data_IF_964452104159
#
_entry.id   IF_964452104159
#
_cell.length_a   1.000
_cell.length_b   1.000
_cell.length_c   1.000
_cell.angle_alpha   90.00
_cell.angle_beta   90.00
_cell.angle_gamma   90.00
#
_symmetry.space_group_name_H-M   'P 1'
#
loop_
_entity.id
_entity.type
_entity.pdbx_description
1 polymer ?
#
# COMPACT_ATOMS: atom_id res chain seq x y z
N UNK A 1 -11.38 24.76 -2.11
CA UNK A 1 -11.17 23.51 -2.50
C UNK A 1 -10.48 22.68 -1.95
N UNK A 2 -10.63 21.23 -2.26
CA UNK A 2 -9.56 20.54 -1.29
C UNK A 2 -8.48 20.09 -2.74
N UNK A 3 -7.87 19.65 -2.52
CA UNK A 3 -6.31 19.12 -2.80
C UNK A 3 -6.75 17.47 -3.58
N UNK A 4 -6.66 16.68 -4.33
CA UNK A 4 -6.64 15.48 -4.50
C UNK A 4 -5.67 14.88 -5.17
N UNK A 5 -5.93 13.56 -5.68
CA UNK A 5 -4.62 13.01 -6.49
C UNK A 5 -5.24 12.46 -7.32
N UNK A 6 -5.06 12.21 -8.72
CA UNK A 6 -5.88 11.39 -9.54
C UNK A 6 -4.46 10.44 -10.43
N UNK A 7 -5.07 9.25 -10.75
CA UNK A 7 -4.02 8.63 -11.38
C UNK A 7 -5.07 8.07 -13.06
N UNK A 8 -4.53 9.04 -14.11
CA UNK A 8 -4.48 8.80 -15.19
C UNK A 8 -5.09 6.91 -15.60
N UNK A 9 -5.57 6.81 -16.38
CA UNK A 9 -5.14 5.65 -17.48
C UNK A 9 -4.45 5.16 -17.71
N UNK A 10 -3.68 4.06 -17.62
CA UNK A 10 -2.47 3.70 -18.71
C UNK A 10 -1.83 3.78 -20.06
N UNK A 11 -0.95 4.91 -20.04
CA UNK A 11 -0.56 5.18 -21.33
C UNK A 11 -0.95 3.81 -22.43
N UNK A 12 -1.00 4.12 -23.79
CA UNK A 12 -0.74 2.98 -24.84
C UNK A 12 0.23 1.88 -24.84
N UNK A 13 1.30 2.27 -24.42
CA UNK A 13 2.59 2.38 -24.64
C UNK A 13 3.29 1.83 -22.94
N UNK A 14 2.34 1.44 -22.26
CA UNK A 14 2.45 0.98 -20.78
C UNK A 14 3.72 0.12 -20.42
N UNK A 15 3.73 -0.81 -21.17
CA UNK A 15 4.55 -2.54 -21.38
C UNK A 15 6.21 -1.65 -21.12
N UNK A 16 6.57 -0.86 -22.30
CA UNK A 16 7.74 -0.17 -22.55
C UNK A 16 8.01 0.91 -21.78
N UNK A 17 6.82 1.69 -21.21
CA UNK A 17 7.32 2.89 -20.21
C UNK A 17 7.52 2.03 -18.78
N UNK A 18 7.43 0.95 -18.87
CA UNK A 18 7.58 0.12 -17.40
C UNK A 18 8.71 -0.35 -17.48
N UNK A 19 9.18 -0.84 -18.11
CA UNK A 19 10.69 -1.26 -18.51
C UNK A 19 11.62 -0.38 -18.04
N UNK A 20 11.53 0.89 -18.02
CA UNK A 20 12.92 2.14 -17.73
C UNK A 20 12.45 1.99 -16.40
N UNK A 21 12.00 1.69 -15.57
CA UNK A 21 11.90 1.52 -14.18
C UNK A 21 12.22 0.46 -13.59
N UNK A 22 12.25 -0.78 -14.36
CA UNK A 22 12.79 -2.06 -13.77
C UNK A 22 14.50 -2.50 -13.83
N UNK A 23 15.29 -2.35 -12.63
CA UNK A 23 16.03 -2.55 -12.83
C UNK A 23 16.98 -3.87 -12.27
N UNK A 24 17.63 -4.37 -12.89
CA UNK A 24 18.64 -5.35 -13.10
C UNK A 24 19.79 -5.44 -12.37
N UNK A 25 19.91 -5.23 -11.30
CA UNK A 25 20.87 -4.31 -11.22
C UNK A 25 21.96 -5.59 -10.48
N UNK A 26 23.22 -5.72 -10.28
CA UNK A 26 24.08 -6.76 -10.67
C UNK A 26 23.62 -7.47 -9.56
N UNK A 27 23.54 -7.49 -8.16
CA UNK A 27 22.90 -8.73 -7.00
C UNK A 27 21.64 -9.31 -8.07
N UNK A 28 20.96 -8.32 -8.48
CA UNK A 28 19.76 -9.61 -9.45
C UNK A 28 20.20 -10.16 -10.74
N UNK A 29 21.16 -9.72 -11.46
CA UNK A 29 21.60 -10.60 -12.27
C UNK A 29 22.50 -11.98 -11.86
N UNK A 30 23.21 -11.88 -10.87
CA UNK A 30 23.88 -12.58 -9.83
C UNK A 30 23.15 -13.97 -9.31
N UNK A 31 22.46 -13.58 -9.51
CA UNK A 31 20.81 -14.55 -9.18
C UNK A 31 20.73 -15.49 -10.19
N UNK A 32 20.39 -15.21 -11.54
CA UNK A 32 19.81 -16.03 -12.66
C UNK A 32 20.69 -17.34 -13.16
N UNK A 33 21.94 -17.39 -12.32
CA UNK A 33 22.40 -18.52 -12.20
C UNK A 33 22.92 -19.44 -11.12
N UNK A 34 21.96 -19.15 -10.05
CA UNK A 34 22.23 -19.84 -9.07
C UNK A 34 20.96 -20.65 -9.18
N UNK A 35 21.40 -22.28 -9.10
CA UNK A 35 20.55 -23.05 -9.51
C UNK A 35 19.51 -23.93 -8.16
N UNK A 36 20.97 -23.60 -7.14
CA UNK A 36 20.40 -24.02 -5.83
C UNK A 36 19.34 -23.55 -4.89
N UNK A 37 18.60 -23.74 -4.32
CA UNK A 37 18.13 -22.72 -2.60
C UNK A 37 18.77 -23.35 -1.62
N UNK A 38 18.65 -22.64 -0.31
CA UNK A 38 18.70 -23.87 0.68
C UNK A 38 17.24 -23.69 1.35
N UNK A 39 16.34 -24.86 1.55
CA UNK A 39 14.37 -24.82 1.94
C UNK A 39 14.97 -25.50 3.52
N UNK A 40 14.40 -24.71 4.36
CA UNK A 40 14.16 -25.04 5.61
C UNK A 40 13.51 -26.47 5.61
N UNK A 41 13.72 -27.60 5.81
CA UNK A 41 12.68 -28.86 6.02
C UNK A 41 12.48 -28.73 7.72
N UNK A 42 11.47 -28.30 8.20
CA UNK A 42 11.00 -28.29 9.94
C UNK A 42 10.14 -29.63 9.64
N UNK A 43 10.97 -31.03 10.40
CA UNK A 43 10.13 -31.96 10.80
C UNK A 43 9.41 -31.94 12.16
N UNK A 44 8.58 -31.78 11.77
CA UNK A 44 7.09 -31.55 13.34
C UNK A 44 6.77 -32.89 13.36
N UNK A 45 6.89 -33.76 14.46
CA UNK A 45 6.58 -35.21 14.38
C UNK A 45 5.08 -35.34 15.28
N UNK A 46 4.06 -35.31 14.29
CA UNK A 46 2.67 -35.19 14.10
C UNK A 46 2.53 -36.41 15.38
N UNK A 47 3.09 -37.64 15.63
CA UNK A 47 2.87 -38.76 16.64
C UNK A 47 4.24 -38.99 18.02
N UNK A 48 3.79 -38.00 18.85
CA UNK A 48 4.54 -38.27 19.79
C UNK A 48 3.76 -37.79 21.01
N UNK A 49 3.01 -38.63 22.32
CA UNK A 49 2.38 -38.22 23.32
C UNK A 49 3.24 -37.35 24.25
N UNK A 50 2.09 -36.47 25.16
CA UNK A 50 2.48 -35.42 25.84
C UNK A 50 3.67 -35.35 26.89
N UNK A 51 4.81 -36.02 26.51
CA UNK A 51 6.19 -36.01 26.95
C UNK A 51 7.37 -36.39 26.48
N UNK A 52 7.75 -35.43 25.46
CA UNK A 52 8.71 -35.14 25.33
C UNK A 52 8.92 -34.00 23.94
N UNK A 53 9.31 -32.43 24.64
CA UNK A 53 9.70 -31.25 23.93
C UNK A 53 10.88 -31.29 23.81
N UNK A 54 11.50 -31.91 22.50
CA UNK A 54 12.88 -31.92 22.36
C UNK A 54 13.10 -32.69 21.17
N UNK A 55 13.21 -31.85 20.00
CA UNK A 55 13.92 -31.68 18.76
C UNK A 55 13.02 -31.43 17.63
N UNK A 56 12.75 -30.12 16.90
CA UNK A 56 12.77 -29.62 15.92
C UNK A 56 14.01 -29.87 15.14
N UNK A 57 14.30 -30.94 14.54
CA UNK A 57 15.08 -31.73 13.66
C UNK A 57 15.76 -30.67 12.49
N UNK A 58 15.84 -29.21 12.53
CA UNK A 58 16.44 -28.08 11.74
C UNK A 58 17.60 -28.70 10.81
N UNK A 59 17.04 -29.35 9.25
CA UNK A 59 18.25 -29.58 8.68
C UNK A 59 17.91 -28.64 7.19
N UNK A 60 19.19 -27.85 6.67
CA UNK A 60 18.97 -27.50 5.88
C UNK A 60 19.16 -28.22 4.68
N UNK A 61 18.16 -27.86 3.77
CA UNK A 61 18.58 -28.93 2.52
C UNK A 61 18.54 -28.09 1.46
N UNK A 62 19.14 -28.49 0.41
CA UNK A 62 19.66 -27.78 -0.73
C UNK A 62 18.63 -28.74 -2.36
N UNK A 63 17.70 -27.83 -2.39
CA UNK A 63 16.66 -28.35 -3.35
C UNK A 63 16.76 -27.74 -4.82
N UNK A 64 16.90 -27.93 -5.79
CA UNK A 64 16.74 -27.82 -7.16
C UNK A 64 15.59 -27.26 -7.68
N UNK A 65 15.42 -26.09 -7.75
CA UNK A 65 13.99 -25.93 -8.11
C UNK A 65 13.14 -26.22 -10.24
N UNK A 66 12.49 -27.02 -10.02
CA UNK A 66 12.15 -27.84 -11.40
C UNK A 66 11.32 -26.35 -12.02
N UNK A 67 12.30 -26.26 -13.35
CA UNK A 67 11.52 -25.76 -14.41
C UNK A 67 10.27 -24.88 -14.19
N UNK A 68 9.00 -26.30 -14.42
CA UNK A 68 7.80 -26.17 -14.56
C UNK A 68 7.50 -25.17 -13.36
N UNK A 69 7.74 -25.17 -12.33
CA UNK A 69 7.11 -24.67 -11.11
C UNK A 69 8.02 -23.30 -11.38
N UNK A 70 9.07 -23.02 -11.57
CA UNK A 70 9.97 -22.03 -11.47
C UNK A 70 8.85 -21.16 -12.48
N UNK A 71 8.66 -21.36 -13.72
CA UNK A 71 7.52 -20.76 -14.79
C UNK A 71 6.31 -20.26 -14.56
N UNK A 72 5.77 -21.06 -13.50
CA UNK A 72 3.97 -21.01 -12.96
C UNK A 72 4.28 -19.47 -12.17
N UNK A 73 5.26 -19.99 -11.09
CA UNK A 73 5.52 -18.88 -9.91
C UNK A 73 5.90 -17.61 -10.14
N UNK A 74 6.64 -17.37 -11.65
CA UNK A 74 7.13 -16.50 -12.39
C UNK A 74 5.87 -15.97 -13.16
N UNK A 75 5.19 -16.43 -13.92
CA UNK A 75 3.41 -16.44 -14.21
C UNK A 75 2.83 -15.59 -13.48
N UNK A 76 2.54 -15.84 -12.05
CA UNK A 76 1.88 -15.16 -10.98
C UNK A 76 2.48 -14.10 -10.56
N UNK A 77 3.76 -13.73 -10.50
CA UNK A 77 4.51 -12.44 -10.41
C UNK A 77 4.15 -11.48 -11.43
N UNK A 78 4.22 -12.06 -13.17
CA UNK A 78 3.60 -11.00 -13.76
C UNK A 78 2.27 -10.76 -13.95
N UNK A 79 1.30 -11.62 -14.11
CA UNK A 79 -0.32 -12.06 -13.56
C UNK A 79 -1.01 -10.80 -12.32
N UNK A 80 0.51 -10.86 -11.44
CA UNK A 80 -0.02 -9.48 -10.48
C UNK A 80 -0.32 -8.19 -10.90
N UNK A 81 -0.04 -7.35 -12.08
CA UNK A 81 0.10 -6.62 -12.62
C UNK A 81 -0.99 -6.47 -13.57
N UNK A 82 -2.55 -6.25 -13.30
CA UNK A 82 -3.83 -6.20 -13.83
C UNK A 82 -3.71 -5.29 -14.53
N UNK A 83 -3.15 -4.47 -14.80
CA UNK A 83 -3.07 -3.72 -15.64
C UNK A 83 -2.30 -3.49 -17.39
N UNK A 84 -1.56 -4.70 -17.04
CA UNK A 84 -0.43 -5.09 -18.04
C UNK A 84 -0.57 -6.15 -18.84
N UNK A 85 -0.22 -5.93 -20.14
CA UNK A 85 -0.57 -7.15 -20.96
C UNK A 85 0.55 -8.38 -20.89
N UNK A 86 0.66 -9.28 -19.97
CA UNK A 86 1.41 -10.11 -19.88
C UNK A 86 1.89 -10.83 -21.24
N UNK A 87 2.11 -11.09 -22.21
CA UNK A 87 2.59 -11.08 -23.30
C UNK A 87 3.54 -10.31 -23.80
N UNK A 88 3.00 -9.15 -23.44
CA UNK A 88 3.92 -7.99 -23.90
C UNK A 88 5.06 -7.32 -23.60
N UNK A 89 4.52 -7.79 -21.73
CA UNK A 89 5.40 -7.73 -20.34
C UNK A 89 7.20 -8.71 -20.94
N UNK A 90 6.07 -9.51 -21.12
CA UNK A 90 7.12 -10.91 -20.80
C UNK A 90 8.44 -10.93 -22.70
N UNK A 91 8.32 -10.22 -23.32
CA UNK A 91 8.85 -9.74 -24.45
C UNK A 91 9.20 -8.79 -24.29
N UNK A 92 9.10 -7.81 -23.57
CA UNK A 92 10.08 -6.75 -23.26
C UNK A 92 10.79 -7.04 -21.92
N UNK A 93 10.46 -7.79 -21.00
CA UNK A 93 11.20 -8.29 -20.34
C UNK A 93 12.38 -8.96 -20.54
N UNK A 94 12.42 -9.73 -21.27
CA UNK A 94 13.52 -10.74 -22.07
C UNK A 94 14.39 -9.41 -22.92
N UNK A 95 14.29 -8.87 -23.90
CA UNK A 95 14.71 -7.68 -24.64
C UNK A 95 15.55 -7.26 -23.58
N UNK A 96 14.90 -6.27 -23.02
CA UNK A 96 15.43 -5.38 -21.75
C UNK A 96 16.49 -6.32 -20.90
N UNK A 97 16.33 -7.56 -20.39
CA UNK A 97 17.18 -8.72 -19.48
C UNK A 97 18.23 -9.14 -21.08
N UNK A 98 18.29 -9.63 -21.92
CA UNK A 98 19.04 -9.90 -22.86
C UNK A 98 20.32 -8.24 -22.47
N UNK A 99 19.68 -7.09 -22.87
CA UNK A 99 20.38 -5.87 -23.15
C UNK A 99 21.31 -5.85 -21.99
N UNK A 100 20.79 -6.00 -20.38
CA UNK A 100 21.38 -5.78 -19.84
C UNK A 100 22.80 -6.68 -19.46
N UNK A 101 22.28 -8.52 -19.68
CA UNK A 101 23.16 -9.13 -19.84
C UNK A 101 24.59 -8.96 -20.47
N UNK A 102 23.82 -8.31 -21.84
CA UNK A 102 25.03 -7.60 -22.42
C UNK A 102 26.09 -6.79 -22.18
N UNK A 103 25.45 -5.36 -21.91
CA UNK A 103 25.89 -4.70 -21.00
C UNK A 103 26.76 -4.79 -20.13
N UNK A 104 26.55 -5.38 -19.34
CA UNK A 104 27.19 -5.69 -18.26
C UNK A 104 28.29 -7.04 -18.51
N UNK A 105 28.63 -7.60 -19.85
CA UNK A 105 29.77 -8.21 -19.94
C UNK A 105 29.65 -9.62 -19.91
N UNK A 106 28.46 -9.95 -19.57
CA UNK A 106 28.39 -11.58 -20.06
C UNK A 106 27.67 -12.42 -20.82
N UNK A 107 28.42 -14.04 -20.67
CA UNK A 107 28.15 -14.33 -22.49
C UNK A 107 26.73 -14.37 -22.06
N UNK A 108 26.02 -14.27 -23.44
CA UNK A 108 24.33 -14.36 -23.80
C UNK A 108 24.35 -15.90 -23.95
N UNK A 109 23.02 -16.31 -23.26
CA UNK A 109 22.64 -17.84 -23.42
C UNK A 109 22.57 -17.90 -24.89
N UNK A 110 22.76 -19.23 -25.17
CA UNK A 110 22.70 -19.64 -26.60
C UNK A 110 21.39 -19.74 -27.28
N UNK A 111 20.56 -19.95 -26.54
CA UNK A 111 19.05 -19.82 -26.72
C UNK A 111 18.34 -19.06 -25.89
N UNK A 112 17.35 -18.41 -27.09
CA UNK A 112 15.79 -18.12 -26.29
C UNK A 112 15.59 -18.74 -25.15
N UNK A 113 15.06 -19.89 -25.33
CA UNK A 113 14.52 -20.87 -24.25
C UNK A 113 15.33 -20.75 -22.64
N UNK A 114 16.76 -20.67 -22.74
CA UNK A 114 17.50 -21.09 -21.76
C UNK A 114 17.27 -19.36 -20.94
N UNK A 115 17.26 -18.03 -21.74
CA UNK A 115 17.06 -16.47 -21.52
C UNK A 115 15.79 -16.38 -20.75
N UNK A 116 14.61 -16.96 -21.05
CA UNK A 116 13.42 -17.06 -20.54
C UNK A 116 13.61 -17.88 -19.13
N UNK A 117 14.19 -18.87 -19.18
CA UNK A 117 14.35 -19.90 -18.10
C UNK A 117 15.28 -19.04 -16.86
N UNK A 118 16.37 -18.48 -17.18
CA UNK A 118 17.01 -17.77 -16.30
C UNK A 118 16.54 -15.91 -16.11
N UNK A 119 15.64 -15.47 -16.58
CA UNK A 119 14.44 -14.81 -16.24
C UNK A 119 13.38 -15.23 -15.28
N UNK A 120 12.81 -16.09 -15.48
CA UNK A 120 11.73 -16.74 -14.67
C UNK A 120 12.74 -16.75 -13.49
N UNK A 121 13.66 -17.29 -13.04
CA UNK A 121 14.15 -17.20 -12.26
C UNK A 121 14.47 -16.50 -11.33
N UNK A 122 15.13 -15.32 -11.95
CA UNK A 122 15.17 -13.78 -11.25
C UNK A 122 14.23 -13.42 -10.35
N UNK A 123 12.48 -13.92 -11.59
CA UNK A 123 11.48 -13.15 -11.24
C UNK A 123 10.86 -14.30 -10.16
N UNK A 124 11.17 -15.01 -9.99
CA UNK A 124 10.95 -15.73 -8.41
C UNK A 124 11.47 -15.72 -7.58
N UNK A 125 12.88 -15.49 -7.50
CA UNK A 125 14.28 -15.22 -6.22
C UNK A 125 14.02 -13.50 -5.88
N UNK A 126 13.42 -12.88 -6.86
CA UNK A 126 13.37 -11.07 -6.45
C UNK A 126 11.63 -10.91 -7.07
N UNK A 127 10.70 -11.57 -6.16
CA UNK A 127 9.31 -11.16 -6.58
C UNK A 127 8.86 -9.81 -6.61
N UNK A 128 9.54 -8.69 -5.77
CA UNK A 128 9.35 -7.49 -5.28
C UNK A 128 9.55 -6.81 -6.78
N UNK A 129 10.79 -6.96 -7.53
CA UNK A 129 11.08 -6.54 -8.77
C UNK A 129 10.42 -5.69 -9.50
N UNK A 130 9.07 -6.46 -10.12
CA UNK A 130 8.31 -5.66 -10.58
C UNK A 130 7.02 -5.17 -10.16
N UNK A 131 6.77 -5.12 -8.91
CA UNK A 131 5.77 -4.21 -8.24
C UNK A 131 6.56 -3.20 -8.07
N UNK A 132 8.20 -3.70 -7.40
CA UNK A 132 8.63 -1.67 -7.23
C UNK A 132 8.71 -0.91 -8.22
N UNK A 133 9.10 -1.70 -9.47
CA UNK A 133 9.14 -0.80 -10.39
C UNK A 133 7.65 -0.61 -11.01
N UNK A 134 6.65 -1.16 -10.81
CA UNK A 134 5.44 -0.43 -11.53
C UNK A 134 4.75 0.44 -10.54
N UNK A 135 5.09 0.35 -9.01
CA UNK A 135 4.94 1.40 -7.90
C UNK A 135 5.21 2.47 -8.78
N UNK A 136 6.93 2.71 -8.58
CA UNK A 136 7.39 3.87 -9.44
C UNK A 136 7.14 4.46 -10.19
N UNK A 137 6.83 3.75 -11.34
CA UNK A 137 6.18 4.15 -12.91
C UNK A 137 4.48 4.61 -12.88
N UNK A 138 3.53 4.09 -11.48
CA UNK A 138 2.05 4.43 -11.79
C UNK A 138 2.35 5.92 -11.13
N UNK A 139 3.05 5.72 -9.69
CA UNK A 139 3.81 7.20 -8.65
C UNK A 139 3.99 8.23 -9.93
N UNK A 140 4.89 7.88 -10.61
CA UNK A 140 5.49 8.91 -11.84
C UNK A 140 4.20 10.00 -12.23
N UNK A 141 3.06 9.00 -12.45
CA UNK A 141 2.09 9.74 -13.48
C UNK A 141 0.80 10.15 -12.65
N UNK A 142 1.36 10.37 -11.26
CA UNK A 142 -0.09 10.89 -10.06
C UNK A 142 -0.22 12.39 -10.46
N UNK A 143 -1.19 12.86 -10.86
CA UNK A 143 -1.17 14.19 -11.02
C UNK A 143 -1.92 14.86 -9.77
N UNK A 144 -1.99 15.93 -9.17
CA UNK A 144 -2.52 16.77 -8.36
C UNK A 144 -3.65 17.55 -8.82
N UNK A 145 -5.00 17.55 -8.32
CA UNK A 145 -6.04 17.74 -8.89
C UNK A 145 -6.43 18.50 -7.61
N UNK A 146 -7.52 19.78 -7.80
CA UNK A 146 -8.58 20.35 -7.39
C UNK A 146 -9.73 19.33 -7.26
N UNK A 147 -10.53 19.39 -5.94
CA UNK A 147 -11.68 18.96 -6.00
C UNK A 147 -12.88 19.59 -5.32
N UNK A 148 -14.14 20.22 -5.90
CA UNK A 148 -14.80 20.86 -5.14
C UNK A 148 -15.58 20.09 -3.82
N UNK A 149 -15.69 20.70 -2.77
CA UNK A 149 -16.50 20.20 -1.74
C UNK A 149 -18.20 20.74 -2.05
N UNK A 150 -19.35 19.63 -1.80
CA UNK A 150 -20.21 20.40 -2.18
C UNK A 150 -20.89 21.48 -0.96
N UNK A 151 -21.71 21.90 -2.21
CA UNK A 151 -22.75 23.32 -1.06
C UNK A 151 -23.18 22.76 -0.65
N UNK A 152 -24.43 21.45 -0.99
CA UNK A 152 -25.19 20.96 0.28
C UNK A 152 -24.95 19.60 0.17
N UNK A 153 -25.30 18.71 1.50
CA UNK A 153 -26.31 17.58 1.14
C UNK A 153 -27.22 17.25 1.32
N UNK A 154 -27.95 16.26 0.33
CA UNK A 154 -29.25 16.08 0.66
C UNK A 154 -29.54 14.38 1.34
N UNK A 155 -30.57 14.12 2.10
CA UNK A 155 -31.08 13.20 2.72
C UNK A 155 -32.57 13.05 3.26
N UNK A 156 -32.70 11.58 2.12
CA UNK A 156 -34.41 11.20 3.12
C UNK A 156 -34.30 11.68 4.19
N UNK A 157 -34.20 11.59 5.04
CA UNK A 157 -34.37 11.24 6.57
C UNK A 157 -33.61 12.20 7.28
N UNK A 158 -34.40 12.34 8.74
CA UNK A 158 -33.64 13.54 9.00
C UNK A 158 -32.45 12.68 10.00
N UNK A 159 -31.43 13.71 9.85
CA UNK A 159 -29.47 13.51 10.76
C UNK A 159 -29.79 14.23 11.58
N UNK A 160 -28.67 14.04 12.38
CA UNK A 160 -28.49 14.29 13.44
C UNK A 160 -27.76 15.86 13.39
N UNK A 161 -27.89 16.69 14.38
CA UNK A 161 -26.79 17.68 13.49
C UNK A 161 -25.45 18.17 14.78
N UNK A 162 -24.90 18.32 13.99
CA UNK A 162 -23.54 18.55 14.21
C UNK A 162 -22.72 20.05 14.26
N UNK A 163 -22.33 20.95 15.06
CA UNK A 163 -21.49 22.17 14.98
C UNK A 163 -21.10 21.91 14.11
N UNK A 164 -19.82 21.28 14.28
CA UNK A 164 -18.95 21.83 13.59
C UNK A 164 -18.62 20.66 11.73
N UNK A 165 -19.42 20.19 11.64
CA UNK A 165 -19.86 19.35 10.67
C UNK A 165 -20.01 20.12 9.47
N UNK A 166 -19.23 19.74 8.35
CA UNK A 166 -19.28 21.12 7.04
C UNK A 166 -20.73 20.98 6.29
N UNK A 167 -21.54 20.25 6.63
CA UNK A 167 -22.82 20.18 6.24
C UNK A 167 -24.07 20.98 7.28
N UNK A 168 -23.00 20.98 8.92
CA UNK A 168 -24.38 20.86 9.92
C UNK A 168 -24.84 19.86 10.61
N UNK A 169 -24.84 18.80 9.83
CA UNK A 169 -25.26 16.98 10.44
C UNK A 169 -24.09 16.26 10.33
N UNK A 170 -24.49 15.29 11.03
CA UNK A 170 -23.36 13.65 11.20
C UNK A 170 -23.98 13.01 9.97
N UNK A 171 -22.53 12.89 8.76
CA UNK A 171 -23.30 12.33 7.31
C UNK A 171 -23.99 10.69 7.92
N UNK A 172 -24.54 10.78 6.91
CA UNK A 172 -25.22 8.92 7.02
C UNK A 172 -24.19 7.89 6.65
N UNK A 173 -24.67 6.57 6.82
CA UNK A 173 -23.36 5.74 6.71
C UNK A 173 -22.03 5.22 7.41
N UNK A 174 -21.73 6.51 8.91
CA UNK A 174 -21.25 6.38 9.55
C UNK A 174 -20.96 5.06 10.30
N UNK A 175 -19.79 4.75 10.58
CA UNK A 175 -19.82 2.93 11.59
C UNK A 175 -19.54 3.49 12.93
N UNK A 176 -19.86 2.59 13.69
CA UNK A 176 -19.42 3.12 15.35
C UNK A 176 -18.68 3.76 16.00
N UNK A 177 -17.06 2.81 15.27
CA UNK A 177 -15.98 3.98 15.67
C UNK A 177 -15.86 5.61 14.92
N UNK A 178 -16.03 5.78 13.52
CA UNK A 178 -16.39 6.70 12.68
C UNK A 178 -17.04 8.05 14.04
N UNK A 179 -18.16 7.38 14.00
CA UNK A 179 -19.17 8.23 14.82
C UNK A 179 -18.52 8.83 16.30
N UNK A 180 -17.59 7.67 16.83
CA UNK A 180 -16.98 7.91 17.98
C UNK A 180 -16.12 9.17 17.59
N UNK A 181 -15.38 9.27 16.88
CA UNK A 181 -14.41 10.13 16.19
C UNK A 181 -14.77 11.57 15.90
N UNK A 182 -15.92 11.19 14.97
CA UNK A 182 -16.84 12.45 14.37
C UNK A 182 -17.20 13.30 15.63
N UNK A 183 -17.73 12.66 16.73
CA UNK A 183 -18.25 13.75 18.03
C UNK A 183 -17.21 14.39 18.80
N UNK A 184 -16.01 13.50 18.77
CA UNK A 184 -14.82 14.37 19.58
C UNK A 184 -14.57 15.60 18.46
N UNK A 185 -14.14 15.29 17.24
CA UNK A 185 -13.86 16.56 16.38
C UNK A 185 -14.87 17.47 16.57
N UNK A 186 -16.37 17.30 16.20
CA UNK A 186 -17.65 18.09 16.64
C UNK A 186 -17.65 18.96 17.90
N UNK A 187 -17.06 18.07 18.96
CA UNK A 187 -17.42 18.70 20.41
C UNK A 187 -15.66 19.89 20.62
N UNK A 188 -15.10 19.95 19.88
CA UNK A 188 -13.45 20.32 19.99
C UNK A 188 -13.69 21.99 19.48
N UNK A 189 -13.02 22.93 20.12
CA UNK A 189 -13.49 24.22 19.95
C UNK A 189 -11.78 24.21 18.59
N UNK A 190 -10.86 23.19 18.81
CA UNK A 190 -9.89 23.64 18.05
C UNK A 190 -10.10 23.10 16.16
N UNK A 191 -10.82 22.51 15.90
CA UNK A 191 -11.73 21.94 14.93
C UNK A 191 -12.52 23.23 14.31
N UNK A 192 -11.94 23.75 13.08
CA UNK A 192 -12.87 24.63 12.28
C UNK A 192 -14.08 23.91 11.82
N UNK A 193 -13.86 23.22 10.65
CA UNK A 193 -15.10 22.26 10.55
C UNK A 193 -14.26 20.76 10.04
N UNK A 194 -15.11 19.73 9.91
CA UNK A 194 -14.94 18.17 9.91
C UNK A 194 -15.91 18.12 8.18
N UNK A 195 -15.22 16.99 7.69
CA UNK A 195 -16.22 16.34 6.67
C UNK A 195 -15.68 14.76 6.54
N UNK A 196 -16.94 13.98 6.50
CA UNK A 196 -16.47 13.16 6.11
C UNK A 196 -15.91 12.85 4.41
N UNK A 197 -14.85 12.20 3.97
CA UNK A 197 -14.34 11.88 3.05
C UNK A 197 -15.46 10.61 2.03
N UNK A 198 -15.95 10.69 1.01
CA UNK A 198 -16.51 9.64 0.02
C UNK A 198 -15.93 8.66 -0.27
N UNK A 199 -15.99 7.76 -0.64
CA UNK A 199 -15.02 7.04 -1.28
C UNK A 199 -15.30 6.91 -3.02
N UNK A 200 -14.12 7.11 -3.68
CA UNK A 200 -14.71 6.81 -5.35
C UNK A 200 -15.69 7.92 -5.94
N UNK A 201 -15.55 9.30 -4.98
CA UNK A 201 -16.59 10.03 -5.48
C UNK A 201 -15.69 11.55 -6.07
N UNK A 202 -16.67 12.55 -6.90
CA UNK A 202 -16.00 13.23 -7.57
C UNK A 202 -15.61 14.51 -6.51
N UNK A 203 -15.66 14.45 -5.16
CA UNK A 203 -15.50 14.91 -4.51
C UNK A 203 -14.66 14.48 -3.14
N UNK A 204 -13.89 13.27 -3.36
CA UNK A 204 -13.16 12.52 -3.10
C UNK A 204 -12.17 12.87 -2.78
N UNK A 205 -11.19 13.54 -1.47
CA UNK A 205 -10.05 13.35 -1.49
C UNK A 205 -9.42 11.65 -1.47
N UNK A 206 -8.41 11.55 -2.38
CA UNK A 206 -7.82 10.56 -2.88
C UNK A 206 -5.99 10.52 -2.95
N UNK A 207 -5.28 9.66 -2.50
CA UNK A 207 -3.83 9.62 -2.23
C UNK A 207 -3.59 8.56 -2.65
N UNK A 208 -3.03 8.63 -4.43
CA UNK A 208 -2.58 7.66 -5.10
C UNK A 208 -1.07 7.35 -5.17
N UNK A 209 -0.07 8.03 -4.18
CA UNK A 209 0.93 7.83 -4.02
C UNK A 209 0.91 6.89 -2.91
N UNK A 210 -0.22 6.56 -2.13
CA UNK A 210 0.23 6.09 -1.25
C UNK A 210 -0.56 4.27 -1.18
N UNK A 211 -0.62 4.13 -2.27
CA UNK A 211 -1.54 2.57 -2.37
C UNK A 211 -0.87 2.04 -3.89
N UNK A 212 -0.89 1.02 -4.16
CA UNK A 212 -0.61 0.36 -5.46
C UNK A 212 -1.57 0.73 -6.65
N UNK A 213 -2.02 2.09 -6.45
CA UNK A 213 -3.07 2.10 -7.88
C UNK A 213 -4.01 2.17 -7.52
N UNK A 214 -4.77 1.69 -6.69
CA UNK A 214 -6.24 1.97 -5.90
C UNK A 214 -6.61 2.85 -5.27
N UNK A 215 -5.79 3.57 -4.98
CA UNK A 215 -5.69 4.76 -4.46
C UNK A 215 -6.46 4.91 -2.70
N UNK A 216 -5.88 5.13 -2.13
CA UNK A 216 -5.60 5.50 -0.62
C UNK A 216 -7.30 7.14 -0.43
N UNK A 217 -8.05 6.26 0.45
CA UNK A 217 -9.32 7.47 0.62
C UNK A 217 -9.68 7.39 2.33
N UNK A 218 -8.85 8.37 3.15
CA UNK A 218 -9.20 8.87 4.14
C UNK A 218 -10.25 9.06 4.38
N UNK A 219 -10.94 8.03 5.60
CA UNK A 219 -12.17 8.72 5.99
C UNK A 219 -12.65 10.47 6.39
N UNK A 220 -11.66 10.85 7.00
CA UNK A 220 -12.26 12.31 7.24
C UNK A 220 -11.09 13.11 7.12
N UNK A 221 -11.71 14.36 6.62
CA UNK A 221 -10.78 15.82 6.03
C UNK A 221 -11.12 16.54 7.24
N UNK A 222 -10.43 17.42 8.16
CA UNK A 222 -10.57 17.86 9.24
C UNK A 222 -9.75 19.17 8.99
N UNK A 223 -10.18 20.40 8.76
CA UNK A 223 -9.70 21.66 9.26
C UNK A 223 -9.78 22.27 10.53
N UNK A 224 -8.31 22.56 11.08
CA UNK A 224 -7.89 23.26 12.10
C UNK A 224 -8.04 24.59 12.48
N UNK A 225 -8.28 24.89 13.91
CA UNK A 225 -8.27 26.57 13.33
C UNK A 225 -6.59 27.08 13.34
N UNK A 226 -5.68 25.79 14.07
CA UNK A 226 -4.04 26.32 13.89
C UNK A 226 -3.58 25.30 13.33
N UNK A 227 -3.14 25.33 12.01
CA UNK A 227 -2.09 24.37 11.60
C UNK A 227 -1.58 25.04 10.32
N UNK A 228 0.12 24.62 10.58
CA UNK A 228 1.04 24.89 9.42
C UNK A 228 0.20 24.50 8.46
N UNK A 229 -0.54 23.77 7.89
CA UNK A 229 -0.47 22.61 6.53
C UNK A 229 -1.14 23.18 5.32
N UNK A 230 -1.25 23.30 3.84
CA UNK A 230 -2.34 23.98 3.17
C UNK A 230 -3.73 23.76 3.32
N UNK A 231 -4.72 25.20 3.95
CA UNK A 231 -5.69 25.18 3.99
C UNK A 231 -6.03 24.56 5.40
N UNK A 232 -5.13 24.48 6.72
CA UNK A 232 -5.25 23.92 7.78
C UNK A 232 -5.44 22.42 7.85
N UNK A 233 -6.00 21.53 6.97
CA UNK A 233 -6.59 20.51 6.55
C UNK A 233 -5.56 19.70 7.53
N UNK A 234 -5.82 18.34 8.36
CA UNK A 234 -5.49 17.42 8.24
C UNK A 234 -6.43 16.05 7.86
N UNK A 235 -5.75 14.92 7.53
CA UNK A 235 -6.40 13.87 6.86
C UNK A 235 -6.55 12.60 7.90
N UNK A 236 -7.62 12.05 8.51
CA UNK A 236 -7.68 11.00 9.02
C UNK A 236 -8.67 9.75 8.71
N UNK A 237 -7.95 8.99 9.35
CA UNK A 237 -8.19 7.50 9.16
C UNK A 237 -8.73 6.76 10.76
N UNK A 238 -9.81 5.86 10.47
CA UNK A 238 -10.24 5.13 11.79
C UNK A 238 -10.34 3.97 11.64
N UNK A 239 -9.55 3.11 12.34
CA UNK A 239 -9.41 1.93 12.00
C UNK A 239 -10.08 1.36 13.41
N UNK A 240 -11.44 0.07 12.97
CA UNK A 240 -11.34 -0.96 14.00
C UNK A 240 -10.52 -1.90 14.58
N UNK A 241 -10.67 -2.25 15.75
CA UNK A 241 -9.99 -3.16 16.31
C UNK A 241 -9.59 -4.22 15.71
N UNK A 242 -10.07 -4.91 15.00
CA UNK A 242 -10.53 -5.94 13.72
C UNK A 242 -8.93 -6.23 13.22
N UNK A 243 -8.35 -4.91 12.90
CA UNK A 243 -7.20 -4.24 11.34
C UNK A 243 -5.81 -4.19 12.02
N UNK A 244 -5.87 -4.46 13.55
CA UNK A 244 -4.88 -4.18 13.87
C UNK A 244 -3.52 -4.94 14.07
N UNK A 245 -2.78 -4.66 13.46
CA UNK A 245 -1.63 -5.68 13.29
C UNK A 245 -1.31 -6.22 11.70
N UNK A 246 -2.44 -5.77 10.62
CA UNK A 246 -1.87 -6.43 9.44
C UNK A 246 -0.72 -5.49 8.70
N UNK A 247 0.19 -6.39 8.13
CA UNK A 247 1.34 -6.08 7.48
C UNK A 247 1.12 -5.03 6.82
N UNK A 248 0.27 -5.57 5.27
CA UNK A 248 -0.50 -4.37 4.33
C UNK A 248 -0.43 -3.10 4.55
N UNK A 249 -0.85 -2.57 5.91
CA UNK A 249 -1.07 -1.56 6.20
C UNK A 249 -0.09 -0.20 6.45
N UNK A 250 1.58 -1.15 6.75
CA UNK A 250 2.47 0.07 7.06
C UNK A 250 2.82 0.66 5.87
N UNK A 251 2.55 0.53 4.55
CA UNK A 251 2.97 1.00 3.63
C UNK A 251 2.79 2.34 3.47
N UNK A 252 1.24 2.58 3.46
CA UNK A 252 0.11 3.58 3.16
C UNK A 252 0.79 4.56 4.42
N UNK A 253 0.99 4.54 5.51
CA UNK A 253 1.11 4.93 7.23
C UNK A 253 2.29 5.97 6.91
N UNK A 254 3.22 5.99 6.14
CA UNK A 254 4.36 6.37 6.12
C UNK A 254 4.84 7.21 5.01
N UNK A 255 3.90 7.07 4.35
CA UNK A 255 3.71 8.29 3.25
C UNK A 255 3.63 9.73 3.88
N UNK A 256 3.69 10.75 2.75
CA UNK A 256 3.56 11.88 3.50
C UNK A 256 2.84 13.20 2.32
N UNK A 257 1.76 13.47 1.89
CA UNK A 257 1.29 14.29 1.09
C UNK A 257 1.90 15.58 1.20
N UNK A 258 2.05 16.38 -0.06
CA UNK A 258 2.94 17.54 0.16
C UNK A 258 2.22 18.74 0.89
N UNK A 259 0.80 18.67 0.48
CA UNK A 259 0.05 20.03 1.28
C UNK A 259 -0.15 20.14 2.88
N UNK A 260 -1.06 18.56 2.98
CA UNK A 260 -1.59 18.13 4.06
C UNK A 260 -0.53 17.32 5.34
N UNK A 261 0.41 16.98 4.95
CA UNK A 261 1.52 15.84 5.61
C UNK A 261 0.84 14.68 5.85
N UNK A 262 1.69 14.25 6.94
CA UNK A 262 0.69 12.48 7.00
C UNK A 262 -0.49 12.85 7.46
N UNK A 263 -1.19 11.46 6.88
CA UNK A 263 -2.29 11.28 7.39
C UNK A 263 -2.18 10.80 9.10
N UNK A 264 -3.64 10.89 9.60
CA UNK A 264 -3.48 10.63 10.89
C UNK A 264 -4.37 9.10 10.99
N UNK A 265 -3.89 8.25 11.97
CA UNK A 265 -4.80 6.77 11.91
C UNK A 265 -5.04 6.41 13.66
N UNK A 266 -6.16 6.75 13.78
CA UNK A 266 -6.39 6.60 15.04
C UNK A 266 -7.54 4.51 15.19
N UNK A 267 -6.59 4.33 15.97
CA UNK A 267 -7.50 2.63 15.99
C UNK A 267 -8.16 2.66 17.81
N UNK A 268 -9.02 1.28 17.87
CA UNK A 268 -9.14 0.71 19.28
C UNK A 268 -8.82 -0.01 19.78
N UNK A 269 -8.18 -0.35 20.66
CA UNK A 269 -7.32 -1.76 21.22
C UNK A 269 -8.68 -2.60 21.35
N UNK A 270 -8.57 -4.05 21.20
CA UNK A 270 -9.86 -4.70 21.50
C UNK A 270 -9.74 -5.03 23.22
N UNK A 271 -11.20 -4.30 23.30
CA UNK A 271 -11.73 -4.32 24.43
C UNK A 271 -11.40 -2.46 25.58
N UNK A 272 -10.50 -1.68 24.86
CA UNK A 272 -10.73 -0.54 24.81
C UNK A 272 -11.80 0.23 24.56
N UNK A 273 -11.76 1.67 25.21
CA UNK A 273 -12.67 2.74 24.96
C UNK A 273 -12.29 3.90 24.87
N UNK A 274 -10.72 4.03 24.03
CA UNK A 274 -9.92 5.16 23.97
C UNK A 274 -9.20 4.99 22.89
N UNK A 275 -9.06 5.75 22.00
CA UNK A 275 -8.70 5.67 20.36
C UNK A 275 -7.23 6.08 20.57
N UNK A 276 -6.34 5.41 20.14
CA UNK A 276 -4.75 5.76 20.14
C UNK A 276 -4.45 5.97 18.37
N UNK A 277 -3.61 6.97 18.93
CA UNK A 277 -2.99 7.57 17.59
C UNK A 277 -2.03 6.29 16.95
N UNK A 278 -2.30 5.49 15.86
CA UNK A 278 -0.83 3.95 15.13
C UNK A 278 0.06 5.23 14.63
N UNK A 279 1.06 4.90 14.24
CA UNK A 279 2.18 5.01 13.85
C UNK A 279 2.99 3.44 13.38
N UNK A 280 3.39 3.72 12.21
CA UNK A 280 4.49 2.65 11.83
C UNK A 280 5.57 2.75 12.59
N UNK A 281 5.87 1.43 13.24
CA UNK A 281 7.10 1.58 13.64
C UNK A 281 7.92 -0.13 12.93
N UNK A 282 8.61 -0.29 12.31
CA UNK A 282 9.50 -1.25 11.99
C UNK A 282 8.82 -2.49 11.20
N UNK A 283 7.88 -2.26 10.50
CA UNK A 283 6.78 -2.83 9.51
C UNK A 283 5.60 -3.16 10.90
N UNK A 284 5.44 -2.65 11.64
CA UNK A 284 3.87 -2.85 12.20
C UNK A 284 3.41 -1.10 12.74
N UNK A 285 2.08 -1.28 13.08
CA UNK A 285 1.33 -0.18 13.11
C UNK A 285 1.18 -0.43 14.97
N UNK A 286 1.83 0.93 15.74
CA UNK A 286 2.11 0.34 17.19
C UNK A 286 1.34 2.37 17.47
N UNK A 287 1.02 1.80 18.63
CA UNK A 287 0.66 2.87 19.72
C UNK A 287 1.40 3.98 19.71
N UNK A 288 1.08 5.00 19.03
CA UNK A 288 2.07 6.37 19.56
C UNK A 288 0.89 7.25 20.73
N UNK A 289 0.49 6.70 21.69
CA UNK A 289 -0.31 7.27 22.43
C UNK A 289 -1.99 7.53 21.94
N UNK A 290 -2.35 8.39 23.25
CA UNK A 290 -3.82 8.53 23.18
C UNK A 290 -3.82 9.28 21.95
N UNK A 291 -5.31 8.95 21.16
CA UNK A 291 -5.84 10.07 20.66
C UNK A 291 -6.04 11.65 21.34
N UNK A 292 -5.50 12.25 20.68
CA UNK A 292 -5.52 14.06 21.26
C UNK A 292 -5.70 14.96 19.30
N UNK A 293 -6.59 16.04 19.99
CA UNK A 293 -7.06 16.44 18.65
C UNK A 293 -5.64 18.14 18.90
N UNK A 294 -5.31 18.15 19.99
CA UNK A 294 -3.52 18.85 19.83
C UNK A 294 -2.91 18.72 18.53
N UNK A 295 -2.39 17.12 18.72
CA UNK A 295 -1.70 16.65 18.02
C UNK A 295 -2.00 16.87 16.23
N UNK A 296 -3.25 16.92 15.69
CA UNK A 296 -3.83 17.12 14.54
C UNK A 296 -3.25 18.76 14.14
N UNK A 297 -3.18 19.70 15.40
CA UNK A 297 -2.56 21.03 14.41
C UNK A 297 -0.86 20.56 14.16
N UNK A 298 -0.23 19.85 14.64
CA UNK A 298 1.39 19.66 14.63
C UNK A 298 1.71 18.89 13.26
N UNK A 299 2.77 19.34 12.65
CA UNK A 299 3.00 18.62 11.47
C UNK A 299 4.09 18.05 11.61
#
# INVERSE_FOLDING_TARGET
>A
MLRSECLPNPPADFEARLMDFVDFNDTVLASRLRIRERVMRVESALLSGPQRAADECRTDLWATLAPAAVAEEAEQVRLCLSEANDRELQVRLLEKFRQVIEHAGYALPEDDEQLLQQLELVLVRHPELLRLAYRRFRHAQVADVEVPLLSELHSDVPLERAQRGLYGIFPPGLNQDEIAVARQLDASPLVHWWHRNPVRKPESVALYRWDDGEGFYPDCVVAMMQRDSHGCIALLEVKGAHLWGEPKEIGKAAETHPDYGRVFIEGLRRGERVFHHLRVLEHRLETDGLFTLDRLGHV
#
